data_IF_686490676365
#
_entry.id   IF_686490676365
#
_cell.length_a   1.000
_cell.length_b   1.000
_cell.length_c   1.000
_cell.angle_alpha   90.00
_cell.angle_beta   90.00
_cell.angle_gamma   90.00
#
_symmetry.space_group_name_H-M   'P 1'
#
loop_
_entity.id
_entity.type
_entity.pdbx_description
1 polymer ?
#
# COMPACT_ATOMS: atom_id res chain seq x y z
N UNK A 1 58.22 -32.65 11.25
CA UNK A 1 57.80 -32.80 9.60
C UNK A 1 56.67 -31.80 8.65
N UNK A 2 57.75 -30.30 8.65
CA UNK A 2 58.27 -30.37 7.45
C UNK A 2 57.25 -30.62 6.21
N UNK A 3 57.33 -29.59 5.38
CA UNK A 3 57.73 -27.98 4.80
C UNK A 3 56.88 -27.71 3.85
N UNK A 4 57.04 -26.20 3.94
CA UNK A 4 56.87 -25.55 2.95
C UNK A 4 56.35 -25.42 1.40
N UNK A 5 56.12 -24.08 1.04
CA UNK A 5 56.62 -23.58 -0.28
C UNK A 5 56.58 -23.86 -1.61
N UNK A 6 56.23 -23.08 -2.62
CA UNK A 6 57.00 -22.69 -3.44
C UNK A 6 55.74 -21.85 -4.49
N UNK A 7 55.27 -20.82 -4.68
CA UNK A 7 55.64 -20.24 -5.87
C UNK A 7 55.92 -20.47 -7.07
N UNK A 8 55.74 -19.81 -8.25
CA UNK A 8 56.11 -19.96 -9.51
C UNK A 8 55.35 -19.83 -10.45
N UNK A 9 55.55 -18.59 -11.43
CA UNK A 9 55.61 -17.58 -12.19
C UNK A 9 55.53 -18.39 -13.64
N UNK A 10 55.10 -18.05 -14.72
CA UNK A 10 54.05 -17.56 -15.70
C UNK A 10 54.31 -18.48 -17.31
N UNK A 11 53.55 -18.22 -18.12
CA UNK A 11 54.29 -17.75 -19.56
C UNK A 11 53.25 -17.13 -20.25
N UNK A 12 54.40 -16.20 -20.88
CA UNK A 12 54.56 -14.89 -21.87
C UNK A 12 53.17 -15.39 -23.16
N UNK A 13 52.71 -14.91 -23.77
CA UNK A 13 53.16 -13.80 -25.33
C UNK A 13 52.17 -12.88 -25.94
N UNK A 14 53.09 -11.47 -26.01
CA UNK A 14 53.40 -10.88 -27.41
C UNK A 14 52.15 -10.97 -27.61
N UNK A 15 51.26 -9.72 -28.81
CA UNK A 15 52.55 -8.62 -29.59
C UNK A 15 51.22 -7.25 -30.04
N UNK A 16 51.57 -6.50 -30.06
CA UNK A 16 50.49 -5.57 -31.28
C UNK A 16 51.75 -4.14 -31.00
N UNK A 17 52.42 -4.01 -31.68
CA UNK A 17 53.58 -2.82 -32.42
C UNK A 17 52.26 -1.89 -32.78
N UNK A 18 52.37 -0.66 -32.75
CA UNK A 18 52.35 0.32 -34.14
C UNK A 18 52.84 2.06 -33.41
N UNK A 19 53.72 2.39 -34.05
CA UNK A 19 54.26 3.93 -34.03
C UNK A 19 54.03 4.84 -33.14
N UNK A 20 55.97 5.06 -33.37
CA UNK A 20 56.15 6.44 -32.08
C UNK A 20 55.92 7.48 -33.93
N UNK A 21 56.38 8.71 -33.85
CA UNK A 21 57.64 9.08 -32.42
C UNK A 21 57.27 10.92 -32.08
N UNK A 22 57.91 11.51 -31.28
CA UNK A 22 58.34 12.65 -31.07
C UNK A 22 57.20 13.62 -30.36
N UNK A 23 57.43 13.51 -29.09
CA UNK A 23 57.63 15.02 -28.22
C UNK A 23 58.75 15.83 -28.01
N UNK A 24 58.48 17.32 -28.12
CA UNK A 24 59.51 18.27 -28.06
C UNK A 24 60.85 18.56 -28.29
N UNK A 25 60.80 19.75 -29.14
CA UNK A 25 61.92 20.93 -28.37
C UNK A 25 61.09 22.04 -28.82
N UNK A 26 61.88 23.03 -28.29
CA UNK A 26 62.17 24.98 -28.26
C UNK A 26 60.41 25.15 -28.78
N UNK A 27 60.16 25.96 -27.22
CA UNK A 27 59.75 27.52 -26.96
C UNK A 27 61.18 27.92 -27.33
N UNK A 28 60.45 29.11 -28.14
CA UNK A 28 60.55 30.49 -28.55
C UNK A 28 60.16 31.23 -29.91
N UNK A 29 59.65 31.93 -29.00
CA UNK A 29 59.00 33.35 -30.43
C UNK A 29 57.79 34.32 -30.46
N UNK A 30 57.70 34.76 -29.20
CA UNK A 30 56.63 36.25 -29.36
C UNK A 30 57.04 36.88 -30.96
N UNK A 31 56.13 37.66 -31.09
CA UNK A 31 54.67 37.83 -30.94
C UNK A 31 54.04 38.64 -32.57
N UNK A 32 53.31 38.40 -33.25
CA UNK A 32 52.47 39.15 -33.90
C UNK A 32 51.28 39.90 -33.85
N UNK A 33 50.11 40.18 -34.04
CA UNK A 33 49.02 40.72 -33.80
C UNK A 33 48.10 40.68 -35.29
N UNK A 34 46.81 41.20 -34.76
CA UNK A 34 45.96 41.06 -36.17
C UNK A 34 45.20 39.90 -35.85
N UNK A 35 43.53 39.10 -35.81
CA UNK A 35 42.36 40.14 -36.31
C UNK A 35 41.41 39.58 -34.90
N UNK A 36 41.18 40.12 -34.18
CA UNK A 36 39.82 39.47 -33.31
C UNK A 36 38.60 39.71 -33.87
N UNK A 37 38.57 39.00 -34.93
CA UNK A 37 36.89 38.89 -35.44
C UNK A 37 35.75 38.72 -34.02
N UNK A 38 35.19 39.94 -34.25
CA UNK A 38 34.36 40.02 -33.06
C UNK A 38 33.06 39.22 -33.52
N UNK A 39 33.07 38.16 -32.89
CA UNK A 39 31.99 36.85 -32.61
C UNK A 39 30.85 37.54 -32.45
N UNK A 40 30.27 38.42 -32.88
CA UNK A 40 28.22 38.72 -32.48
C UNK A 40 28.08 37.40 -31.84
N UNK A 41 27.52 37.47 -31.02
CA UNK A 41 26.29 36.18 -30.42
C UNK A 41 25.35 36.10 -31.23
N UNK A 42 25.26 35.11 -31.63
CA UNK A 42 23.74 34.61 -32.87
C UNK A 42 22.76 35.25 -31.74
N UNK A 43 21.82 35.92 -32.17
CA UNK A 43 20.58 36.41 -31.77
C UNK A 43 19.50 35.31 -31.84
N UNK A 44 18.67 34.54 -30.65
CA UNK A 44 18.18 33.43 -30.98
C UNK A 44 16.79 34.32 -32.09
N UNK A 45 16.58 33.53 -33.05
CA UNK A 45 15.57 33.57 -33.86
C UNK A 45 14.30 33.49 -33.39
N UNK A 46 13.06 34.36 -33.29
CA UNK A 46 11.65 34.32 -32.47
C UNK A 46 10.61 33.00 -32.85
N UNK A 47 11.31 32.21 -33.91
CA UNK A 47 10.72 31.30 -34.82
C UNK A 47 9.97 29.85 -33.83
N UNK A 48 10.79 29.39 -32.77
CA UNK A 48 10.09 28.39 -32.23
C UNK A 48 8.46 28.63 -31.44
N UNK A 49 7.66 27.89 -32.23
CA UNK A 49 5.89 28.52 -31.58
C UNK A 49 6.03 27.54 -29.92
N UNK A 50 5.78 27.99 -29.08
CA UNK A 50 6.15 27.59 -27.97
C UNK A 50 4.87 26.07 -28.26
N UNK A 51 5.72 25.20 -27.38
CA UNK A 51 4.97 24.21 -27.43
C UNK A 51 3.00 24.17 -27.41
N UNK A 52 2.26 24.14 -27.89
CA UNK A 52 0.57 24.41 -27.79
C UNK A 52 0.49 22.61 -27.01
N UNK A 53 0.51 22.44 -26.11
CA UNK A 53 0.03 21.06 -25.30
C UNK A 53 -1.42 21.04 -25.58
N UNK A 54 -1.76 21.04 -27.18
CA UNK A 54 -3.43 20.85 -27.44
C UNK A 54 -4.12 19.58 -27.07
N UNK A 55 -3.57 18.41 -26.10
CA UNK A 55 -3.86 17.47 -25.79
C UNK A 55 -4.32 18.06 -24.27
N UNK A 56 -3.87 18.67 -23.82
CA UNK A 56 -4.22 18.94 -22.00
C UNK A 56 -5.42 18.71 -21.76
N UNK A 57 -6.44 18.17 -20.57
CA UNK A 57 -6.91 18.13 -19.90
C UNK A 57 -7.90 19.68 -19.51
N UNK A 58 -8.77 20.39 -20.30
CA UNK A 58 -9.18 21.51 -19.55
C UNK A 58 -9.24 22.11 -18.31
N UNK A 59 -9.60 23.18 -17.94
CA UNK A 59 -9.56 23.18 -16.39
C UNK A 59 -11.23 22.74 -16.11
N UNK A 60 -12.13 23.17 -16.69
CA UNK A 60 -13.59 22.86 -16.38
C UNK A 60 -13.65 21.45 -16.28
N UNK A 61 -13.00 20.64 -17.42
CA UNK A 61 -13.00 18.94 -17.15
C UNK A 61 -12.25 18.90 -15.50
N UNK A 62 -11.46 19.37 -15.44
CA UNK A 62 -10.55 18.66 -14.42
C UNK A 62 -11.43 19.36 -12.82
N UNK A 63 -11.93 20.52 -13.10
CA UNK A 63 -12.63 20.61 -11.74
C UNK A 63 -14.17 19.98 -11.58
N UNK A 64 -14.83 19.50 -12.77
CA UNK A 64 -15.79 18.85 -12.52
C UNK A 64 -15.23 16.65 -12.18
N UNK A 65 -14.37 16.59 -12.57
CA UNK A 65 -13.48 15.63 -12.06
C UNK A 65 -13.32 15.54 -10.36
N UNK A 66 -13.34 16.76 -9.84
CA UNK A 66 -12.66 17.25 -8.36
C UNK A 66 -13.96 17.01 -7.92
N UNK A 67 -15.26 17.44 -8.15
CA UNK A 67 -16.33 17.61 -8.32
C UNK A 67 -17.13 16.07 -7.61
N UNK A 68 -16.71 15.19 -9.03
CA UNK A 68 -17.36 14.13 -8.86
C UNK A 68 -16.33 13.07 -7.88
N UNK A 69 -15.18 13.08 -7.74
CA UNK A 69 -14.18 12.82 -6.57
C UNK A 69 -14.70 13.25 -5.05
N UNK A 70 -15.26 14.65 -4.84
CA UNK A 70 -15.50 14.58 -3.81
C UNK A 70 -17.28 14.17 -3.21
N UNK A 71 -18.31 13.89 -4.34
CA UNK A 71 -19.44 13.22 -4.16
C UNK A 71 -18.81 11.94 -3.75
N UNK A 72 -17.90 11.48 -4.26
CA UNK A 72 -17.41 9.87 -3.98
C UNK A 72 -16.93 9.58 -2.69
N UNK A 73 -16.16 10.85 -2.01
CA UNK A 73 -16.11 10.70 -0.59
C UNK A 73 -16.94 11.06 0.15
N UNK A 74 -17.59 11.64 -0.10
CA UNK A 74 -18.56 12.15 1.09
C UNK A 74 -19.50 11.05 1.29
N UNK A 75 -19.81 10.20 0.06
CA UNK A 75 -20.43 9.02 0.13
C UNK A 75 -19.98 8.01 0.48
N UNK A 76 -18.51 7.94 1.16
CA UNK A 76 -17.68 6.94 1.73
C UNK A 76 -17.31 7.06 2.83
N UNK A 77 -17.01 5.67 3.52
CA UNK A 77 -17.07 5.51 4.87
C UNK A 77 -15.62 4.66 5.19
N UNK A 78 -14.85 4.32 4.19
CA UNK A 78 -13.45 4.26 4.06
C UNK A 78 -13.36 4.48 2.72
N UNK A 79 -11.84 5.01 2.58
CA UNK A 79 -11.17 5.23 1.34
C UNK A 79 -9.85 4.80 1.37
N UNK A 80 -9.05 3.46 0.94
CA UNK A 80 -8.30 3.45 0.73
C UNK A 80 -7.00 3.16 -0.45
N UNK A 81 -5.99 3.62 -0.33
CA UNK A 81 -4.43 3.96 -0.85
C UNK A 81 -4.08 3.23 -1.56
N UNK A 82 -3.55 2.22 -2.73
CA UNK A 82 -3.29 1.27 -3.32
C UNK A 82 -1.97 2.16 -4.16
N UNK A 83 -0.96 1.64 -3.93
CA UNK A 83 0.05 1.54 -5.27
C UNK A 83 -0.11 0.45 -6.13
N UNK A 84 -0.01 0.86 -7.08
CA UNK A 84 -0.41 0.62 -8.14
C UNK A 84 0.83 -0.25 -9.50
N UNK A 85 1.82 -0.18 -9.14
CA UNK A 85 3.27 -0.12 -9.70
C UNK A 85 3.44 -1.78 -10.57
N UNK A 86 3.78 -1.94 -11.62
CA UNK A 86 4.13 -3.59 -12.00
C UNK A 86 2.71 -4.32 -11.94
N UNK A 87 1.86 -3.86 -12.15
CA UNK A 87 0.27 -4.89 -12.12
C UNK A 87 -0.10 -4.68 -13.75
N UNK A 88 -0.23 -5.61 -14.48
CA UNK A 88 -1.19 -6.09 -15.54
C UNK A 88 -2.10 -5.75 -15.58
N UNK A 89 -2.79 -5.51 -16.71
CA UNK A 89 -4.30 -5.04 -16.88
C UNK A 89 -5.09 -6.39 -16.66
N UNK A 90 -4.49 -7.91 -17.36
CA UNK A 90 -5.81 -8.45 -16.40
C UNK A 90 -5.86 -8.81 -15.46
N UNK A 91 -4.63 -8.36 -14.27
CA UNK A 91 -4.62 -8.53 -12.72
C UNK A 91 -5.75 -7.21 -12.40
N UNK A 92 -5.42 -5.97 -12.90
CA UNK A 92 -6.50 -4.60 -12.89
C UNK A 92 -8.20 -5.29 -12.87
N UNK A 93 -8.21 -5.74 -13.76
CA UNK A 93 -9.76 -6.30 -14.60
C UNK A 93 -10.13 -7.82 -13.29
N UNK A 94 -9.12 -8.10 -13.03
CA UNK A 94 -9.48 -9.15 -11.86
C UNK A 94 -9.89 -8.56 -11.05
N UNK A 95 -9.12 -7.60 -10.48
CA UNK A 95 -9.41 -6.66 -8.77
C UNK A 95 -10.96 -6.58 -9.39
N UNK A 96 -11.42 -5.60 -10.46
CA UNK A 96 -12.67 -4.63 -10.87
C UNK A 96 -13.90 -5.73 -10.85
N UNK A 97 -13.18 -7.24 -11.33
CA UNK A 97 -14.62 -8.12 -10.86
C UNK A 97 -14.81 -8.73 -9.56
N UNK A 98 -13.88 -8.89 -8.76
CA UNK A 98 -13.62 -9.21 -7.06
C UNK A 98 -14.45 -8.29 -6.56
N UNK A 99 -14.06 -7.02 -6.49
CA UNK A 99 -14.76 -5.89 -6.18
C UNK A 99 -16.31 -5.85 -6.59
N UNK A 100 -17.43 -5.82 -5.05
CA UNK A 100 -18.33 -5.55 -5.41
C UNK A 100 -19.40 -4.24 -5.71
N UNK A 101 -20.36 -4.49 -5.84
CA UNK A 101 -20.94 -3.21 -7.03
C UNK A 101 -21.01 -1.77 -6.17
N UNK A 102 -20.90 -2.04 -4.80
CA UNK A 102 -20.78 -1.21 -3.69
C UNK A 102 -19.78 -0.68 -3.59
N UNK A 103 -18.39 -1.00 -3.94
CA UNK A 103 -17.15 -0.39 -4.07
C UNK A 103 -16.63 -0.02 -5.22
N UNK A 104 -16.15 1.77 -5.45
CA UNK A 104 -15.75 2.16 -7.02
C UNK A 104 -14.20 2.23 -6.21
N UNK A 105 -13.88 1.55 -7.50
CA UNK A 105 -12.08 1.68 -7.67
C UNK A 105 -11.87 3.32 -8.93
N UNK A 106 -11.34 3.78 -8.61
CA UNK A 106 -10.64 5.09 -9.15
C UNK A 106 -9.79 5.20 -9.05
N UNK A 107 -8.77 5.70 -10.36
CA UNK A 107 -7.56 6.40 -10.38
C UNK A 107 -7.63 7.83 -10.88
N UNK A 108 -7.01 8.28 -9.66
CA UNK A 108 -6.77 9.98 -9.32
C UNK A 108 -5.88 11.11 -9.45
N UNK A 109 -5.73 11.70 -10.10
CA UNK A 109 -4.41 12.52 -10.13
C UNK A 109 -4.02 13.15 -8.73
N UNK A 110 -2.47 12.87 -8.09
CA UNK A 110 -2.49 13.36 -6.81
C UNK A 110 -3.09 14.75 -6.30
N UNK A 111 -2.31 15.74 -7.48
CA UNK A 111 -2.84 17.21 -7.03
C UNK A 111 -4.40 17.58 -7.41
N UNK A 112 -5.27 16.77 -8.02
CA UNK A 112 -6.61 16.58 -7.81
C UNK A 112 -7.11 15.92 -6.37
N UNK A 113 -6.82 15.17 -5.86
CA UNK A 113 -7.06 14.57 -4.70
C UNK A 113 -6.70 15.37 -3.73
N UNK A 114 -5.36 16.00 -3.39
CA UNK A 114 -5.21 17.03 -2.98
C UNK A 114 -6.39 18.26 -2.67
N UNK A 115 -7.01 18.75 -4.13
CA UNK A 115 -7.92 19.71 -3.67
C UNK A 115 -9.35 19.24 -3.45
N UNK A 116 -9.37 17.72 -3.53
CA UNK A 116 -10.88 17.48 -3.24
C UNK A 116 -10.87 16.98 -1.92
N UNK A 117 -9.61 17.00 -0.91
CA UNK A 117 -9.26 16.70 0.39
C UNK A 117 -9.34 18.04 1.04
N UNK A 118 -8.85 19.31 0.71
CA UNK A 118 -9.15 20.38 1.16
C UNK A 118 -10.47 20.72 1.72
N UNK A 119 -10.79 20.17 2.69
CA UNK A 119 -11.93 20.62 3.70
C UNK A 119 -12.96 19.68 3.74
N UNK A 120 -12.23 18.97 3.83
CA UNK A 120 -12.78 17.37 4.36
C UNK A 120 -12.57 16.84 5.76
N UNK A 121 -13.15 16.09 6.40
CA UNK A 121 -12.37 14.93 7.33
C UNK A 121 -11.34 14.18 6.96
N UNK A 122 -10.83 13.74 6.20
CA UNK A 122 -9.96 13.35 5.28
C UNK A 122 -8.20 13.61 4.87
N UNK A 123 -8.24 14.78 5.59
CA UNK A 123 -6.63 15.69 5.40
C UNK A 123 -5.95 14.76 5.97
N UNK A 124 -6.01 14.20 6.95
CA UNK A 124 -5.02 13.00 7.27
C UNK A 124 -4.29 11.74 6.31
N UNK A 125 -4.82 11.78 4.94
CA UNK A 125 -4.35 11.45 3.49
C UNK A 125 -3.57 11.98 2.62
N UNK A 126 -2.83 13.84 3.26
CA UNK A 126 -1.81 14.32 2.39
C UNK A 126 -0.72 13.22 2.74
N UNK A 127 -0.15 12.65 3.50
CA UNK A 127 1.52 11.88 3.30
C UNK A 127 1.22 11.01 2.45
N UNK A 128 -0.16 10.29 2.22
CA UNK A 128 -0.17 9.48 1.18
C UNK A 128 -0.57 9.28 -0.09
N UNK A 129 -1.05 11.20 -0.50
CA UNK A 129 -0.69 11.29 -1.58
C UNK A 129 0.44 11.22 -2.15
N UNK A 130 1.40 10.53 -1.78
CA UNK A 130 2.95 10.48 -2.75
C UNK A 130 3.98 9.35 -3.71
N UNK A 131 2.95 9.20 -4.78
CA UNK A 131 3.10 8.18 -5.71
C UNK A 131 2.62 7.92 -6.44
N UNK A 132 2.52 6.91 -7.06
CA UNK A 132 0.92 6.39 -7.91
C UNK A 132 0.14 5.55 -7.39
N UNK A 133 -1.18 6.68 -6.91
CA UNK A 133 -1.67 5.69 -6.20
C UNK A 133 -3.23 5.53 -6.98
N UNK A 134 -4.57 4.55 -6.59
CA UNK A 134 -5.35 3.99 -6.89
C UNK A 134 -6.25 4.03 -5.46
N UNK A 135 -7.33 5.20 -5.70
CA UNK A 135 -8.16 4.83 -5.00
C UNK A 135 -9.41 4.38 -5.06
N UNK A 136 -10.08 3.56 -3.77
CA UNK A 136 -10.67 2.42 -3.61
C UNK A 136 -12.12 3.63 -2.44
N UNK A 137 -13.03 3.47 -2.89
CA UNK A 137 -13.89 4.36 -2.24
C UNK A 137 -14.81 2.94 -2.32
N UNK A 138 -15.15 3.25 -0.35
CA UNK A 138 -15.98 2.07 0.09
C UNK A 138 -17.68 3.09 0.09
N UNK A 139 -19.00 2.99 -0.44
CA UNK A 139 -19.90 3.13 -0.25
C UNK A 139 -20.81 2.53 1.03
N UNK A 140 -20.27 1.09 1.46
CA UNK A 140 -21.21 0.65 2.00
C UNK A 140 -20.56 0.33 3.54
N UNK A 141 -21.14 0.34 4.25
CA UNK A 141 -20.40 -0.35 5.92
C UNK A 141 -19.40 -1.31 6.00
N UNK A 142 -19.81 -2.41 4.66
CA UNK A 142 -18.53 -3.62 4.44
C UNK A 142 -17.28 -3.52 4.15
N UNK A 143 -16.57 -2.56 5.04
CA UNK A 143 -15.15 -2.32 4.83
C UNK A 143 -14.48 -3.76 5.19
N UNK A 144 -14.68 -5.17 5.50
CA UNK A 144 -14.10 -6.51 5.66
C UNK A 144 -14.36 -6.85 3.60
N UNK A 145 -15.56 -6.52 3.00
CA UNK A 145 -15.43 -7.51 1.89
C UNK A 145 -14.95 -6.25 0.89
N UNK A 146 -14.23 -5.40 1.00
CA UNK A 146 -13.72 -4.55 0.20
C UNK A 146 -12.25 -5.23 0.12
N UNK A 147 -11.44 -5.51 1.38
CA UNK A 147 -10.51 -5.34 1.76
C UNK A 147 -9.69 -6.98 1.66
N UNK A 148 -10.34 -7.86 2.04
CA UNK A 148 -10.08 -9.29 1.65
C UNK A 148 -10.12 -9.42 0.11
N UNK A 149 -10.57 -9.61 -0.86
CA UNK A 149 -10.08 -9.94 -2.06
C UNK A 149 -9.01 -8.71 -2.62
N UNK A 150 -8.57 -7.57 -2.18
CA UNK A 150 -7.61 -6.84 -1.74
C UNK A 150 -6.18 -7.80 -1.34
N UNK A 151 -6.59 -7.93 -0.38
CA UNK A 151 -5.50 -8.86 0.50
C UNK A 151 -5.01 -9.93 -0.25
N UNK A 152 -6.25 -10.86 -0.73
CA UNK A 152 -6.12 -12.18 -1.43
C UNK A 152 -4.80 -12.19 -2.23
N UNK A 153 -5.64 -10.78 -2.70
CA UNK A 153 -4.44 -10.40 -4.36
C UNK A 153 -2.99 -9.83 -3.94
N UNK A 154 -2.70 -9.48 -2.94
CA UNK A 154 -1.42 -8.96 -2.01
C UNK A 154 -0.98 -10.12 -1.79
N UNK A 155 -1.32 -11.19 -1.52
CA UNK A 155 -0.62 -12.63 -1.06
C UNK A 155 -0.21 -13.70 -2.15
N UNK A 156 -1.13 -13.27 -3.17
CA UNK A 156 -1.04 -14.00 -4.49
C UNK A 156 0.15 -13.17 -5.51
N UNK A 157 0.27 -11.74 -5.18
CA UNK A 157 1.38 -10.58 -5.53
C UNK A 157 2.60 -10.82 -4.96
N UNK A 158 2.98 -11.88 -4.14
CA UNK A 158 3.99 -12.13 -3.57
C UNK A 158 5.33 -11.75 -4.02
N UNK A 159 5.53 -10.56 -5.07
CA UNK A 159 6.56 -10.38 -5.95
C UNK A 159 6.75 -8.59 -5.33
N UNK A 160 6.61 -9.04 -4.52
CA UNK A 160 8.29 -7.18 -4.00
C UNK A 160 7.62 -5.69 -4.22
N UNK A 161 6.01 -5.62 -4.65
CA UNK A 161 6.35 -3.70 -5.34
C UNK A 161 4.67 -3.55 -5.02
N UNK A 162 4.04 -4.05 -4.11
CA UNK A 162 2.61 -3.03 -3.80
C UNK A 162 2.06 -2.61 -2.30
N UNK A 163 2.98 -1.48 -2.40
CA UNK A 163 3.18 -1.20 -1.14
C UNK A 163 2.03 -0.59 -0.82
N UNK A 164 0.88 -0.81 0.08
CA UNK A 164 -0.10 -0.09 0.52
C UNK A 164 0.35 1.27 1.08
N UNK A 165 -0.45 2.00 0.60
CA UNK A 165 -0.08 3.41 0.69
C UNK A 165 -0.79 3.62 2.57
N UNK A 166 -1.90 2.69 2.76
CA UNK A 166 -2.90 2.91 4.13
C UNK A 166 -4.15 2.75 3.62
N UNK A 167 -5.34 2.90 4.79
CA UNK A 167 -6.22 3.53 4.49
C UNK A 167 -6.68 4.08 5.76
N UNK A 168 -8.04 4.50 5.19
CA UNK A 168 -8.04 5.72 6.43
C UNK A 168 -9.99 5.25 6.54
N UNK A 169 -10.10 5.27 7.78
CA UNK A 169 -11.60 4.97 8.15
C UNK A 169 -11.60 5.89 9.11
N UNK A 170 -13.10 7.03 9.18
CA UNK A 170 -13.60 8.07 10.00
C UNK A 170 -12.49 8.98 10.55
N UNK A 171 -11.37 9.24 9.63
CA UNK A 171 -10.70 10.63 9.87
C UNK A 171 -8.72 10.00 10.28
N UNK A 172 -8.87 8.97 10.62
CA UNK A 172 -8.22 7.98 11.23
C UNK A 172 -7.00 7.32 10.33
N UNK A 173 -5.78 7.77 10.01
CA UNK A 173 -5.02 6.84 9.47
C UNK A 173 -5.04 5.78 9.63
N UNK A 174 -4.99 4.58 9.01
CA UNK A 174 -4.18 3.34 8.88
C UNK A 174 -3.08 2.89 8.18
N UNK A 175 -2.06 3.00 8.51
CA UNK A 175 -0.76 2.44 8.19
C UNK A 175 -0.78 0.48 7.94
N UNK A 176 0.13 0.17 6.73
CA UNK A 176 0.04 -1.30 6.42
C UNK A 176 -0.24 -2.44 7.71
N UNK A 177 0.95 -2.35 8.69
CA UNK A 177 0.40 -3.04 9.85
C UNK A 177 -0.70 -3.19 10.58
N UNK A 178 -1.16 -1.84 10.91
CA UNK A 178 -2.86 -1.84 11.57
C UNK A 178 -3.88 -2.28 10.31
N UNK A 179 -3.99 -2.05 9.13
CA UNK A 179 -4.67 -2.77 7.97
C UNK A 179 -4.96 -4.08 8.47
N UNK A 180 -4.35 -4.80 9.41
CA UNK A 180 -4.66 -6.39 9.60
C UNK A 180 -5.89 -5.99 11.08
N UNK A 181 -5.90 -5.12 11.57
CA UNK A 181 -7.10 -4.97 12.46
C UNK A 181 -8.61 -4.75 11.61
N UNK A 182 -8.37 -3.94 10.27
CA UNK A 182 -9.59 -3.60 9.00
C UNK A 182 -9.93 -4.95 8.79
N UNK A 183 -8.79 -6.41 8.11
CA UNK A 183 -9.53 -7.45 7.89
C UNK A 183 -10.38 -8.38 8.88
N UNK A 184 -9.56 -8.21 10.05
CA UNK A 184 -10.16 -9.62 11.13
C UNK A 184 -11.88 -8.48 11.45
N UNK A 185 -12.56 -7.50 11.08
CA UNK A 185 -13.69 -7.06 10.96
C UNK A 185 -14.49 -8.10 10.54
N UNK A 186 -15.67 -8.52 11.89
CA UNK A 186 -16.52 -9.62 11.85
C UNK A 186 -17.39 -9.21 10.37
N UNK A 187 -18.50 -10.07 9.65
CA UNK A 187 -19.41 -9.38 8.85
C UNK A 187 -20.35 -8.26 9.97
N UNK A 188 -21.65 -7.83 9.38
CA UNK A 188 -22.87 -7.15 10.01
C UNK A 188 -23.47 -8.31 11.00
N UNK A 189 -23.88 -9.12 10.65
CA UNK A 189 -24.28 -10.19 11.20
C UNK A 189 -23.82 -10.63 12.34
N UNK A 190 -22.31 -10.88 12.18
CA UNK A 190 -21.49 -11.69 13.22
C UNK A 190 -21.08 -10.02 13.86
N UNK A 191 -20.95 -8.78 13.64
CA UNK A 191 -20.95 -7.52 14.37
C UNK A 191 -22.26 -7.46 15.39
N UNK A 192 -23.34 -7.57 14.99
CA UNK A 192 -24.68 -7.78 16.07
C UNK A 192 -24.64 -8.60 16.77
N UNK A 193 -24.19 -10.13 16.46
CA UNK A 193 -24.17 -11.45 16.99
C UNK A 193 -23.24 -10.99 18.36
N UNK A 194 -21.79 -10.77 17.98
CA UNK A 194 -21.13 -10.17 19.03
C UNK A 194 -21.04 -9.21 19.86
N UNK A 195 -21.95 -7.99 19.71
CA UNK A 195 -22.77 -6.96 20.29
C UNK A 195 -23.73 -7.59 21.48
N UNK A 196 -24.66 -8.56 20.84
CA UNK A 196 -25.76 -9.19 21.70
C UNK A 196 -24.85 -9.82 22.57
N UNK A 197 -24.54 -10.50 21.81
CA UNK A 197 -23.69 -11.29 23.26
C UNK A 197 -22.68 -10.81 24.02
N UNK A 198 -21.58 -9.76 24.07
CA UNK A 198 -21.35 -8.97 25.23
C UNK A 198 -22.10 -8.21 26.00
N UNK A 199 -23.65 -7.70 25.29
CA UNK A 199 -24.79 -7.64 26.13
C UNK A 199 -25.16 -8.67 26.86
N UNK A 200 -25.14 -9.90 26.63
CA UNK A 200 -26.25 -11.44 27.46
C UNK A 200 -25.13 -11.91 27.99
N UNK A 201 -23.96 -11.90 27.95
CA UNK A 201 -22.67 -12.26 28.57
C UNK A 201 -22.59 -11.86 30.07
N UNK A 202 -23.42 -10.39 30.50
CA UNK A 202 -22.98 -10.48 32.09
C UNK A 202 -24.83 -10.75 32.40
N UNK A 203 -25.12 -11.05 31.77
CA UNK A 203 -26.81 -11.40 32.48
C UNK A 203 -26.98 -12.90 32.65
N UNK A 204 -26.51 -13.45 31.59
CA UNK A 204 -25.73 -15.05 31.76
C UNK A 204 -24.80 -15.23 32.91
N UNK A 205 -24.12 -14.96 33.38
CA UNK A 205 -22.82 -14.68 34.17
C UNK A 205 -23.86 -14.48 35.36
N UNK A 206 -23.98 -13.53 35.36
CA UNK A 206 -25.25 -13.34 37.12
C UNK A 206 -26.38 -14.61 37.17
N UNK A 207 -26.78 -15.02 35.90
CA UNK A 207 -27.73 -16.10 36.26
C UNK A 207 -26.99 -17.29 36.56
N UNK A 208 -25.76 -17.59 36.52
CA UNK A 208 -24.86 -18.81 36.54
C UNK A 208 -24.41 -18.56 37.83
N UNK A 209 -23.96 -17.28 38.74
CA UNK A 209 -23.42 -17.54 39.50
C UNK A 209 -24.48 -17.62 40.72
N UNK A 210 -25.79 -16.94 40.88
CA UNK A 210 -26.87 -17.67 42.00
C UNK A 210 -27.35 -18.83 41.38
N UNK A 211 -27.54 -19.51 40.40
CA UNK A 211 -27.48 -21.13 40.84
C UNK A 211 -26.37 -21.73 40.78
N UNK A 212 -25.42 -21.45 41.01
CA UNK A 212 -24.29 -22.00 41.11
C UNK A 212 -24.50 -23.06 42.42
N UNK A 213 -24.70 -22.21 43.89
CA UNK A 213 -24.64 -22.67 45.23
C UNK A 213 -25.91 -23.99 44.84
N UNK A 214 -27.38 -23.54 44.83
CA UNK A 214 -28.11 -24.73 44.44
C UNK A 214 -27.86 -25.79 43.28
N UNK A 215 -26.78 -25.74 42.41
CA UNK A 215 -26.52 -26.89 41.33
C UNK A 215 -25.24 -27.89 42.14
N UNK A 216 -24.47 -27.57 43.00
CA UNK A 216 -23.19 -28.00 43.26
C UNK A 216 -24.09 -28.88 44.88
N UNK A 217 -24.98 -28.05 45.38
CA UNK A 217 -25.79 -28.68 46.78
C UNK A 217 -26.35 -30.18 45.95
N UNK A 218 -26.99 -30.03 44.63
CA UNK A 218 -27.70 -31.56 44.32
C UNK A 218 -26.57 -32.22 43.34
N UNK A 219 -25.62 -31.53 42.52
CA UNK A 219 -24.63 -32.50 42.31
C UNK A 219 -23.74 -33.75 43.23
N UNK A 220 -23.66 -32.80 45.08
CA UNK A 220 -22.55 -33.31 45.90
C UNK A 220 -23.97 -34.63 46.25
N UNK A 221 -25.10 -34.34 46.71
CA UNK A 221 -25.89 -35.32 46.79
C UNK A 221 -26.01 -36.43 45.69
N UNK A 222 -26.47 -36.13 44.53
CA UNK A 222 -25.85 -36.72 43.66
C UNK A 222 -24.67 -38.09 43.55
N UNK A 223 -23.95 -37.27 43.71
CA UNK A 223 -22.56 -37.74 43.54
C UNK A 223 -22.06 -39.14 44.97
N UNK A 224 -23.29 -38.29 46.23
CA UNK A 224 -22.83 -39.61 47.45
C UNK A 224 -24.22 -40.54 47.12
N UNK A 225 -25.24 -40.40 46.10
CA UNK A 225 -26.06 -41.24 45.89
C UNK A 225 -25.53 -42.82 45.35
N UNK A 226 -24.78 -41.92 44.09
CA UNK A 226 -23.94 -42.99 43.04
C UNK A 226 -22.67 -44.08 43.88
N UNK A 227 -22.08 -43.42 44.76
CA UNK A 227 -21.25 -44.35 45.62
C UNK A 227 -22.02 -45.37 46.45
N UNK A 228 -23.18 -44.97 46.78
CA UNK A 228 -23.68 -45.89 47.66
C UNK A 228 -24.29 -47.30 46.37
N UNK A 229 -24.91 -46.76 45.26
CA UNK A 229 -25.51 -47.63 44.36
C UNK A 229 -24.03 -48.59 44.00
N UNK A 230 -22.74 -47.85 43.81
CA UNK A 230 -21.34 -48.37 43.41
C UNK A 230 -21.30 -49.55 44.38
N UNK A 231 -20.68 -49.29 45.79
CA UNK A 231 -20.30 -50.17 46.90
C UNK A 231 -21.82 -51.16 46.90
N UNK A 232 -23.16 -50.72 46.90
CA UNK A 232 -24.22 -51.93 46.54
C UNK A 232 -23.99 -53.03 45.34
N UNK A 233 -23.57 -52.54 44.00
CA UNK A 233 -22.98 -53.16 43.07
C UNK A 233 -21.83 -54.09 43.33
N UNK A 234 -21.20 -53.77 44.07
CA UNK A 234 -19.73 -54.49 44.59
C UNK A 234 -19.69 -55.56 44.93
N UNK A 235 -20.86 -55.64 45.60
CA UNK A 235 -21.84 -57.06 46.66
C UNK A 235 -22.28 -57.87 45.95
#
# INVERSE_FOLDING_TARGET
>A
MAMATTMVAPPTLSSETRGSPSLRSSFLGSPSPTLRQSFLPATPSPSCPALRVDMAISREKKEFTIEKVREQLEGAYLVAGIKYTGLTVKQLQDIRRKLPETVTLRVAKNTLMSKAIEGTQWEALKPCLKGMNAWLFVKSEEIPAALKPYRDMQRELKLDKNDFTGAVFEGKFFAPEEFKVLETMPSRAEIYAKLLGSLQSPAISLIGTLQAPARDLVLTLKAYVQKLEEEAGSA
#
